data_IF_611940722707
#
_entry.id   IF_611940722707
#
_cell.length_a   1.000
_cell.length_b   1.000
_cell.length_c   1.000
_cell.angle_alpha   90.00
_cell.angle_beta   90.00
_cell.angle_gamma   90.00
#
_symmetry.space_group_name_H-M   'P 1'
#
loop_
_entity.id
_entity.type
_entity.pdbx_description
1 polymer ?
#
# COMPACT_ATOMS: atom_id res chain seq x y z
N UNK A 1 19.34 26.33 4.20
CA UNK A 1 19.88 25.39 5.27
C UNK A 1 20.01 24.01 4.75
N UNK A 2 20.96 23.52 4.66
CA UNK A 2 21.57 22.39 4.04
C UNK A 2 21.09 21.71 4.61
N UNK A 3 20.49 20.30 5.42
CA UNK A 3 19.61 19.29 5.70
C UNK A 3 20.91 18.22 5.42
N UNK A 4 21.52 17.96 6.49
CA UNK A 4 23.23 17.42 6.63
C UNK A 4 22.33 16.03 6.37
N UNK A 5 22.30 15.05 4.95
CA UNK A 5 21.96 13.59 4.19
C UNK A 5 22.41 12.57 5.44
N UNK A 6 23.03 12.63 5.95
CA UNK A 6 24.37 11.67 6.95
C UNK A 6 23.63 11.13 8.19
N UNK A 7 22.51 12.07 8.57
CA UNK A 7 21.71 11.58 9.95
C UNK A 7 20.91 10.35 9.72
N UNK A 8 20.00 9.78 8.37
CA UNK A 8 19.39 8.80 8.12
C UNK A 8 19.94 7.42 8.21
N UNK A 9 21.58 7.69 8.24
CA UNK A 9 22.62 5.80 8.39
C UNK A 9 22.66 5.42 9.60
N UNK A 10 22.20 6.13 10.59
CA UNK A 10 22.33 4.87 11.88
C UNK A 10 21.57 3.77 11.81
N UNK A 11 21.68 2.86 11.97
CA UNK A 11 20.92 1.45 11.88
C UNK A 11 20.43 1.39 13.42
N UNK A 12 19.33 1.72 13.94
CA UNK A 12 18.59 1.59 14.76
C UNK A 12 19.01 0.37 15.14
N UNK A 13 19.40 0.23 17.02
CA UNK A 13 19.36 -1.40 17.44
C UNK A 13 18.22 -1.74 17.62
N UNK A 14 17.52 -3.23 17.66
CA UNK A 14 16.64 -3.60 17.41
C UNK A 14 15.73 -3.44 19.12
N UNK A 15 16.46 -2.97 20.01
CA UNK A 15 16.03 -2.51 21.58
C UNK A 15 15.33 -0.84 21.09
N UNK A 16 16.19 -0.24 20.47
CA UNK A 16 15.99 1.27 19.89
C UNK A 16 14.89 0.98 19.13
N UNK A 17 14.43 0.01 17.94
CA UNK A 17 13.29 0.14 17.10
C UNK A 17 12.09 -0.42 18.38
N UNK A 18 12.25 -1.23 19.33
CA UNK A 18 11.13 -1.53 20.09
C UNK A 18 10.26 -0.64 21.00
N UNK A 19 11.53 0.20 21.58
CA UNK A 19 11.16 1.38 22.53
C UNK A 19 10.44 2.65 21.51
N UNK A 20 10.70 2.73 20.28
CA UNK A 20 10.20 3.51 19.31
C UNK A 20 8.55 3.09 18.96
N UNK A 21 8.60 2.00 19.24
CA UNK A 21 7.05 1.67 18.91
C UNK A 21 6.32 2.20 19.66
N UNK A 22 4.66 2.69 18.83
CA UNK A 22 3.50 3.24 19.50
C UNK A 22 2.89 2.59 20.06
N UNK A 23 3.28 2.22 21.28
CA UNK A 23 2.19 1.32 22.57
C UNK A 23 0.82 1.41 22.51
N UNK A 24 0.59 2.76 22.03
CA UNK A 24 -0.94 2.99 21.96
C UNK A 24 -1.58 2.52 20.91
N UNK A 25 -1.22 2.95 19.64
CA UNK A 25 -1.49 2.38 18.38
C UNK A 25 -1.38 0.87 18.08
N UNK A 26 -0.12 -0.03 18.99
CA UNK A 26 -0.26 -1.28 19.22
C UNK A 26 -1.44 -2.14 19.81
N UNK A 27 -1.68 -1.16 21.23
CA UNK A 27 -3.18 -1.63 22.16
C UNK A 27 -4.22 -1.41 21.27
N UNK A 28 -4.48 -0.53 20.61
CA UNK A 28 -5.89 -0.11 20.38
C UNK A 28 -5.77 -1.37 18.61
N UNK A 29 -4.42 -1.49 17.81
CA UNK A 29 -5.38 -2.96 17.30
C UNK A 29 -5.41 -4.47 17.80
N UNK A 30 -4.45 -4.27 18.89
CA UNK A 30 -4.80 -5.64 19.49
C UNK A 30 -6.52 -5.45 20.14
N UNK A 31 -7.10 -4.85 20.83
CA UNK A 31 -7.96 -4.22 21.08
C UNK A 31 -9.28 -4.40 20.13
N UNK A 32 -9.41 -4.09 19.07
CA UNK A 32 -9.66 -3.89 17.89
C UNK A 32 -9.79 -5.55 16.82
N UNK A 33 -8.87 -6.05 17.06
CA UNK A 33 -8.79 -7.68 17.06
C UNK A 33 -9.23 -8.54 17.39
N UNK A 34 -9.45 -8.66 18.93
CA UNK A 34 -10.25 -8.81 20.03
C UNK A 34 -11.88 -8.76 19.87
N UNK A 35 -11.83 -7.49 19.48
CA UNK A 35 -13.28 -7.18 19.16
C UNK A 35 -13.72 -7.96 18.13
N UNK A 36 -12.92 -7.61 17.35
CA UNK A 36 -13.86 -8.13 16.12
C UNK A 36 -13.89 -10.10 15.71
N UNK A 37 -12.64 -10.54 17.10
CA UNK A 37 -12.98 -12.20 17.00
C UNK A 37 -14.60 -12.64 17.76
N UNK A 38 -14.32 -11.77 18.83
CA UNK A 38 -15.61 -12.07 19.64
C UNK A 38 -17.01 -11.80 19.02
N UNK A 39 -17.49 -10.78 17.72
CA UNK A 39 -17.82 -10.12 16.97
C UNK A 39 -18.28 -11.42 16.38
N UNK A 40 -17.10 -11.80 15.47
CA UNK A 40 -17.34 -12.90 14.57
C UNK A 40 -17.84 -14.44 15.31
N UNK A 41 -17.43 -14.69 16.46
CA UNK A 41 -17.57 -16.09 17.62
C UNK A 41 -19.29 -15.47 17.93
N UNK A 42 -19.61 -14.62 18.09
CA UNK A 42 -21.13 -13.87 18.39
C UNK A 42 -22.15 -14.65 17.40
N UNK A 43 -21.93 -13.68 15.96
CA UNK A 43 -22.51 -13.58 14.64
C UNK A 43 -22.29 -15.61 14.22
N UNK A 44 -21.29 -16.41 14.69
CA UNK A 44 -21.83 -17.74 14.96
C UNK A 44 -22.25 -18.62 15.59
N UNK A 45 -22.84 -17.91 16.48
CA UNK A 45 -24.27 -18.96 17.46
C UNK A 45 -23.22 -19.00 18.75
N UNK A 46 -21.90 -18.58 18.92
CA UNK A 46 -21.22 -18.86 20.18
C UNK A 46 -20.31 -20.34 19.79
N UNK A 47 -20.00 -20.11 18.79
CA UNK A 47 -19.33 -21.60 18.58
C UNK A 47 -18.00 -21.57 17.88
N UNK A 48 -16.88 -21.59 18.16
CA UNK A 48 -15.24 -21.58 17.13
C UNK A 48 -15.64 -22.35 16.41
N UNK A 49 -16.76 -21.99 15.29
CA UNK A 49 -16.44 -22.91 14.20
C UNK A 49 -15.37 -22.45 13.23
N UNK A 50 -15.42 -23.17 11.52
CA UNK A 50 -14.61 -22.43 10.66
C UNK A 50 -14.04 -21.11 10.49
N UNK A 51 -15.39 -20.37 10.39
CA UNK A 51 -15.25 -19.15 10.31
C UNK A 51 -14.33 -18.14 11.45
N UNK A 52 -14.86 -18.46 12.52
CA UNK A 52 -14.11 -17.90 13.75
C UNK A 52 -12.80 -18.17 14.06
N UNK A 53 -12.30 -19.32 13.55
CA UNK A 53 -11.32 -19.96 13.66
C UNK A 53 -10.26 -19.39 13.09
N UNK A 54 -10.65 -19.24 11.09
CA UNK A 54 -10.14 -18.65 10.20
C UNK A 54 -10.01 -17.63 10.10
N UNK A 55 -10.81 -16.30 11.19
CA UNK A 55 -11.06 -14.84 11.23
C UNK A 55 -9.78 -14.91 12.28
N UNK A 56 -9.85 -15.29 13.54
CA UNK A 56 -8.39 -15.52 14.57
C UNK A 56 -7.12 -15.82 14.04
N UNK A 57 -6.77 -16.56 13.05
CA UNK A 57 -5.53 -16.79 12.36
C UNK A 57 -4.91 -16.01 11.81
N UNK A 58 -6.12 -14.93 10.74
CA UNK A 58 -5.49 -14.28 9.95
C UNK A 58 -5.13 -13.06 10.29
N UNK A 59 -5.86 -13.16 11.76
CA UNK A 59 -5.35 -12.04 12.29
C UNK A 59 -3.96 -12.08 13.05
N UNK A 60 -4.02 -12.98 13.62
CA UNK A 60 -2.39 -13.10 14.34
C UNK A 60 -1.44 -13.18 13.01
N UNK A 61 -1.59 -13.66 11.74
CA UNK A 61 -0.73 -13.44 10.78
C UNK A 61 -0.45 -11.97 10.87
N UNK A 62 -1.61 -11.60 10.25
CA UNK A 62 -1.20 -10.30 10.01
C UNK A 62 -0.77 -9.38 10.61
N UNK A 63 -0.88 -9.57 12.52
CA UNK A 63 -0.54 -8.79 13.30
C UNK A 63 0.65 -8.74 13.51
N UNK A 64 1.24 -10.38 12.88
CA UNK A 64 3.11 -10.67 13.32
C UNK A 64 3.41 -9.89 11.85
N UNK A 65 2.32 -10.12 10.55
CA UNK A 65 3.63 -9.11 9.27
C UNK A 65 3.20 -7.61 9.46
N UNK A 66 2.69 -6.84 10.55
CA UNK A 66 2.39 -5.51 10.97
C UNK A 66 3.91 -5.38 11.63
N UNK A 67 4.26 -6.34 12.98
CA UNK A 67 5.29 -6.48 13.28
C UNK A 67 6.72 -6.31 12.61
N UNK A 68 6.62 -6.92 11.69
CA UNK A 68 7.76 -7.17 10.42
C UNK A 68 7.93 -6.10 9.86
N UNK A 69 6.84 -5.18 8.83
CA UNK A 69 6.88 -4.58 8.74
C UNK A 69 7.53 -3.31 9.48
N UNK A 70 6.83 -3.16 11.02
CA UNK A 70 7.27 -1.81 11.76
C UNK A 70 8.67 -1.69 11.78
N UNK A 71 9.31 -3.34 12.02
CA UNK A 71 11.21 -3.51 12.35
C UNK A 71 12.00 -3.30 11.01
N UNK A 72 11.30 -3.49 9.84
CA UNK A 72 12.06 -2.96 8.46
C UNK A 72 12.56 -1.40 8.73
N UNK A 73 13.56 -1.43 7.78
CA UNK A 73 14.01 -0.02 7.93
C UNK A 73 13.41 0.56 6.67
N UNK A 74 13.48 2.15 6.79
CA UNK A 74 12.91 3.06 5.75
C UNK A 74 13.91 2.60 4.42
N UNK A 75 15.00 2.32 4.34
CA UNK A 75 15.56 2.42 3.63
C UNK A 75 15.25 1.16 2.56
N UNK A 76 15.18 0.10 3.35
CA UNK A 76 14.89 -1.29 2.39
C UNK A 76 13.63 -0.59 1.97
N UNK A 77 12.67 0.00 1.89
CA UNK A 77 11.37 0.15 1.08
C UNK A 77 11.69 1.14 -0.29
N UNK A 78 12.68 2.21 -0.01
CA UNK A 78 13.28 2.93 -0.69
C UNK A 78 14.07 2.56 -1.59
N UNK A 79 14.79 1.36 -1.42
CA UNK A 79 15.76 0.75 -2.18
C UNK A 79 14.86 -0.25 -2.92
N UNK A 80 13.67 -0.96 -2.66
CA UNK A 80 13.10 -1.75 -3.30
C UNK A 80 11.77 -1.24 -3.86
N UNK A 81 11.28 0.04 -4.07
CA UNK A 81 9.89 0.65 -4.05
C UNK A 81 9.44 0.34 -5.18
N UNK A 82 10.99 -0.05 -6.34
CA UNK A 82 10.94 -0.08 -7.95
C UNK A 82 10.30 -1.57 -8.68
N UNK A 83 11.22 -2.57 -7.78
CA UNK A 83 10.38 -3.94 -7.56
C UNK A 83 9.37 -4.16 -7.10
N UNK A 84 8.98 -3.93 -5.80
CA UNK A 84 7.58 -4.06 -5.61
C UNK A 84 6.45 -3.45 -6.53
N UNK A 85 6.37 -1.96 -7.06
CA UNK A 85 5.55 -1.68 -7.74
C UNK A 85 5.38 -2.33 -9.04
N UNK A 86 6.74 -2.82 -9.82
CA UNK A 86 6.56 -3.66 -11.13
C UNK A 86 5.96 -5.41 -11.02
N UNK A 87 6.64 -5.45 -9.92
CA UNK A 87 5.53 -7.14 -9.25
C UNK A 87 4.33 -7.03 -8.74
N UNK A 88 3.60 -5.73 -8.57
CA UNK A 88 2.52 -5.66 -8.67
C UNK A 88 1.90 -5.48 -9.76
N UNK A 89 2.14 -4.59 -10.59
CA UNK A 89 1.73 -4.27 -11.84
C UNK A 89 1.77 -5.89 -12.36
N UNK A 90 2.39 -6.70 -12.32
CA UNK A 90 2.65 -7.66 -13.02
C UNK A 90 1.20 -9.09 -12.40
N UNK A 91 0.95 -8.72 -11.01
CA UNK A 91 0.26 -9.65 -10.12
C UNK A 91 -0.95 -8.97 -10.76
N UNK A 92 -1.31 -7.70 -10.94
CA UNK A 92 -2.58 -6.89 -11.43
C UNK A 92 -3.14 -7.65 -12.62
N UNK A 93 -1.94 -7.27 -13.68
CA UNK A 93 -1.99 -8.37 -14.72
C UNK A 93 -2.32 -9.54 -14.89
N UNK A 94 -1.76 -10.56 -14.14
CA UNK A 94 -2.54 -11.83 -13.91
C UNK A 94 -3.42 -12.19 -13.13
N UNK A 95 -3.95 -11.06 -12.46
CA UNK A 95 -5.20 -11.27 -12.44
C UNK A 95 -6.06 -11.12 -12.70
N UNK A 96 -6.20 -10.47 -13.60
CA UNK A 96 -6.92 -9.89 -14.65
C UNK A 96 -7.36 -11.12 -15.46
N UNK A 97 -6.04 -12.00 -16.09
CA UNK A 97 -6.51 -13.36 -16.92
C UNK A 97 -6.94 -14.65 -15.87
N UNK A 98 -6.03 -14.62 -14.99
CA UNK A 98 -6.21 -15.85 -14.22
C UNK A 98 -6.34 -16.02 -12.81
N UNK A 99 -7.40 -14.33 -12.67
CA UNK A 99 -7.90 -14.53 -11.01
C UNK A 99 -8.83 -15.29 -10.73
N UNK A 100 -9.40 -15.33 -9.46
CA UNK A 100 -10.46 -16.01 -8.97
C UNK A 100 -11.37 -15.51 -8.95
N UNK A 101 -12.62 -15.78 -9.83
CA UNK A 101 -13.73 -15.13 -9.97
C UNK A 101 -14.67 -15.17 -8.73
N UNK A 102 -14.76 -13.50 -8.50
CA UNK A 102 -16.14 -13.49 -7.33
C UNK A 102 -16.96 -12.21 -7.78
N UNK A 103 -18.00 -12.42 -7.23
CA UNK A 103 -18.85 -12.00 -7.20
C UNK A 103 -19.09 -11.22 -9.14
N UNK A 104 -18.68 -11.71 -9.68
CA UNK A 104 -18.64 -11.26 -11.30
C UNK A 104 -17.41 -10.85 -11.83
N UNK A 105 -16.66 -10.36 -10.94
CA UNK A 105 -15.25 -9.96 -11.29
C UNK A 105 -13.77 -10.78 -10.70
N UNK A 106 -12.82 -10.86 -11.48
CA UNK A 106 -11.44 -11.49 -10.97
C UNK A 106 -10.76 -10.39 -10.43
N UNK A 107 -10.38 -11.02 -9.17
CA UNK A 107 -9.97 -9.78 -8.58
C UNK A 107 -8.47 -10.33 -6.94
N UNK A 108 -9.32 -12.18 -7.28
CA UNK A 108 -8.21 -12.13 -6.39
C UNK A 108 -7.66 -13.25 -6.47
N UNK A 109 -6.03 -13.57 -6.12
CA UNK A 109 -5.39 -14.48 -5.98
C UNK A 109 -5.83 -15.52 -4.57
N UNK A 110 -6.36 -16.62 -4.54
CA UNK A 110 -6.29 -17.58 -3.58
C UNK A 110 -4.63 -18.50 -3.29
N UNK A 111 -4.00 -18.21 -2.04
CA UNK A 111 -2.99 -18.45 -1.68
C UNK A 111 -3.29 -19.72 -0.62
N UNK A 112 -4.93 -20.13 -0.43
CA UNK A 112 -4.98 -21.51 -0.03
C UNK A 112 -5.39 -20.77 1.32
N UNK A 113 -4.82 -20.37 2.12
CA UNK A 113 -5.14 -19.79 3.75
C UNK A 113 -6.07 -17.86 3.43
N UNK A 114 -5.69 -17.29 2.57
CA UNK A 114 -5.13 -15.67 2.47
C UNK A 114 -5.78 -15.67 0.70
N UNK A 115 -7.16 -14.97 0.64
CA UNK A 115 -7.54 -14.22 -0.72
C UNK A 115 -6.77 -13.30 -0.83
N UNK A 116 -5.65 -13.19 -1.70
CA UNK A 116 -4.81 -11.89 -1.57
C UNK A 116 -5.75 -10.90 -2.74
N UNK A 117 -5.89 -9.76 -2.48
CA UNK A 117 -6.14 -9.03 -3.90
C UNK A 117 -5.01 -7.76 -4.08
N UNK A 118 -4.31 -7.77 -5.07
CA UNK A 118 -3.55 -6.82 -5.55
C UNK A 118 -3.27 -5.58 -5.90
N UNK A 119 -4.74 -5.12 -5.88
CA UNK A 119 -5.04 -3.93 -6.11
C UNK A 119 -4.94 -2.65 -4.25
N UNK A 120 -4.93 -3.76 -3.61
CA UNK A 120 -5.04 -3.00 -2.39
C UNK A 120 -3.53 -3.04 -1.77
N UNK A 121 -2.60 -3.77 -2.26
CA UNK A 121 -1.27 -4.09 -2.21
C UNK A 121 -0.82 -2.23 -3.46
N UNK A 122 -1.53 -2.36 -4.17
CA UNK A 122 -0.90 -1.59 -5.20
C UNK A 122 -1.13 0.04 -4.70
N UNK A 123 -1.79 0.43 -4.26
CA UNK A 123 -1.99 1.64 -3.51
C UNK A 123 -0.48 1.60 -2.88
N UNK A 124 0.04 0.81 -1.68
CA UNK A 124 1.12 1.28 -1.24
C UNK A 124 2.21 1.42 -2.70
N UNK A 125 2.21 0.72 -3.37
CA UNK A 125 3.39 0.36 -4.06
C UNK A 125 3.41 1.62 -5.20
N UNK A 126 2.37 2.39 -5.65
CA UNK A 126 2.29 3.69 -6.07
C UNK A 126 2.88 4.56 -5.24
N UNK A 127 2.34 4.65 -3.79
CA UNK A 127 3.24 5.72 -2.76
C UNK A 127 4.69 5.58 -2.40
N UNK A 128 5.23 4.04 -2.46
CA UNK A 128 6.71 3.73 -2.38
C UNK A 128 7.23 4.08 -3.65
N UNK A 129 7.26 3.87 -4.85
CA UNK A 129 7.50 4.27 -6.16
C UNK A 129 7.80 5.72 -6.60
N UNK A 130 6.69 6.46 -6.62
CA UNK A 130 6.63 8.09 -6.53
C UNK A 130 7.23 8.62 -5.35
N UNK A 131 7.53 8.29 -3.95
CA UNK A 131 8.08 8.91 -3.31
C UNK A 131 9.71 8.47 -3.66
N UNK A 132 9.82 7.41 -4.12
CA UNK A 132 11.61 7.03 -4.57
C UNK A 132 12.01 8.20 -5.71
N UNK A 133 10.89 8.36 -6.51
CA UNK A 133 10.70 8.71 -7.69
C UNK A 133 11.18 10.27 -7.80
N UNK A 134 10.41 11.19 -6.73
CA UNK A 134 10.43 12.70 -6.54
C UNK A 134 11.51 12.71 -5.43
N UNK A 135 12.18 11.70 -4.75
CA UNK A 135 13.52 12.07 -3.68
C UNK A 135 14.64 12.33 -4.66
N UNK A 136 14.64 11.65 -5.87
CA UNK A 136 15.72 11.80 -6.73
C UNK A 136 15.83 13.29 -7.71
N UNK A 137 14.69 13.55 -7.58
CA UNK A 137 14.06 14.97 -8.21
C UNK A 137 14.86 16.17 -7.44
N UNK A 138 15.30 17.15 -8.15
CA UNK A 138 15.77 18.40 -7.27
C UNK A 138 14.29 19.41 -7.63
N UNK A 139 14.14 19.98 -6.70
CA UNK A 139 13.27 20.91 -6.46
C UNK A 139 12.65 21.77 -7.57
N UNK A 140 13.54 22.28 -8.16
CA UNK A 140 13.66 23.16 -9.71
C UNK A 140 13.06 22.02 -10.63
N UNK A 141 13.18 21.09 -10.44
CA UNK A 141 13.15 20.19 -11.74
C UNK A 141 11.61 19.54 -11.60
N UNK A 142 10.75 19.54 -10.55
CA UNK A 142 9.63 18.93 -10.53
C UNK A 142 8.49 19.05 -11.04
N UNK A 143 8.57 20.61 -11.75
CA UNK A 143 7.31 20.98 -12.65
C UNK A 143 7.42 21.18 -13.89
N UNK A 144 9.15 20.42 -14.61
CA UNK A 144 9.15 20.44 -15.90
C UNK A 144 8.33 18.96 -16.51
N UNK A 145 8.09 19.20 -17.51
CA UNK A 145 6.86 17.98 -18.35
C UNK A 145 7.37 17.21 -18.42
N UNK A 146 8.86 16.62 -18.81
CA UNK A 146 9.78 15.72 -19.00
C UNK A 146 9.74 14.53 -17.64
N UNK A 147 10.13 15.16 -16.40
CA UNK A 147 9.56 14.52 -14.97
C UNK A 147 8.32 14.25 -14.25
N UNK A 148 7.23 14.65 -15.42
CA UNK A 148 5.67 14.25 -14.84
C UNK A 148 5.30 13.43 -15.51
N UNK A 149 6.11 12.78 -17.00
CA UNK A 149 5.48 11.34 -17.68
C UNK A 149 5.73 10.67 -16.79
N UNK A 150 6.49 9.97 -16.19
CA UNK A 150 6.68 8.79 -15.57
C UNK A 150 5.71 8.62 -13.99
N UNK A 151 5.71 9.80 -13.26
CA UNK A 151 4.35 9.75 -12.02
C UNK A 151 3.22 9.67 -12.39
N UNK A 152 2.81 10.28 -13.82
CA UNK A 152 1.18 10.12 -14.73
C UNK A 152 1.07 8.68 -15.14
N UNK A 153 2.34 8.13 -15.63
CA UNK A 153 2.04 6.87 -16.36
C UNK A 153 1.79 5.67 -14.63
N UNK A 154 2.91 5.85 -14.20
CA UNK A 154 2.68 5.22 -12.81
C UNK A 154 1.59 5.10 -12.01
N UNK A 155 0.74 6.55 -12.50
CA UNK A 155 -0.76 6.41 -11.76
C UNK A 155 -1.52 5.53 -12.22
N UNK A 156 -1.80 6.08 -13.79
CA UNK A 156 -2.61 5.95 -14.81
C UNK A 156 -2.64 4.55 -15.35
N UNK A 157 -1.35 4.01 -15.11
CA UNK A 157 -1.40 2.13 -15.81
C UNK A 157 -2.02 1.23 -14.62
N UNK A 158 -1.50 1.58 -13.39
CA UNK A 158 -2.43 0.32 -12.30
C UNK A 158 -3.81 0.82 -12.07
N UNK A 159 -3.90 2.53 -12.39
CA UNK A 159 -5.62 2.89 -12.41
C UNK A 159 -6.75 2.00 -13.42
N UNK A 160 -5.95 1.90 -14.86
CA UNK A 160 -6.52 1.85 -16.03
C UNK A 160 -6.77 0.27 -15.75
N UNK A 161 -5.95 -0.18 -15.05
CA UNK A 161 -5.80 -1.75 -15.15
C UNK A 161 -7.00 -2.59 -13.69
N UNK A 162 -6.87 -1.89 -13.07
CA UNK A 162 -7.80 -2.19 -11.77
C UNK A 162 -9.55 -1.40 -12.63
N UNK A 163 -9.05 -0.44 -13.18
CA UNK A 163 -10.84 -0.32 -13.52
C UNK A 163 -11.22 -1.09 -14.48
N UNK A 164 -10.52 -1.48 -15.13
CA UNK A 164 -10.71 -2.86 -16.10
C UNK A 164 -10.72 -3.84 -15.61
N UNK A 165 -10.96 -3.94 -14.37
CA UNK A 165 -11.70 -5.61 -13.12
C UNK A 165 -12.95 -4.98 -12.44
N UNK A 166 -13.85 -4.25 -13.15
CA UNK A 166 -15.07 -3.37 -12.41
C UNK A 166 -14.80 -2.87 -11.04
N UNK A 167 -13.64 -2.10 -10.33
CA UNK A 167 -13.48 -1.97 -8.87
C UNK A 167 -13.11 -0.72 -9.16
N UNK A 168 -13.98 0.27 -9.03
CA UNK A 168 -13.94 1.58 -9.40
C UNK A 168 -13.67 2.30 -7.69
N UNK A 169 -13.89 1.77 -6.65
CA UNK A 169 -13.57 2.13 -5.28
C UNK A 169 -11.66 2.01 -5.45
N UNK A 170 -11.45 0.89 -5.61
CA UNK A 170 -9.72 1.05 -4.99
C UNK A 170 -9.21 1.31 -6.31
N UNK A 171 -10.00 1.59 -7.42
CA UNK A 171 -9.43 2.38 -8.80
C UNK A 171 -9.18 4.18 -7.96
N UNK A 172 -10.13 4.31 -7.88
CA UNK A 172 -10.54 5.88 -7.19
C UNK A 172 -8.53 6.19 -6.21
N UNK A 173 -9.06 5.04 -5.29
CA UNK A 173 -8.21 4.88 -4.35
C UNK A 173 -6.45 5.25 -4.32
N UNK A 174 -6.17 4.68 -5.56
CA UNK A 174 -4.83 4.64 -6.33
C UNK A 174 -4.48 5.33 -6.97
N UNK A 175 -5.62 6.20 -7.82
CA UNK A 175 -5.11 7.56 -8.37
C UNK A 175 -5.31 8.48 -7.28
N UNK A 176 -6.00 8.88 -6.22
CA UNK A 176 -5.76 9.67 -4.83
C UNK A 176 -4.43 9.20 -4.27
N UNK A 177 -4.12 8.30 -4.14
CA UNK A 177 -3.19 8.19 -3.38
C UNK A 177 -1.95 8.58 -4.58
N UNK A 178 -1.73 8.51 -5.52
CA UNK A 178 -0.89 9.03 -6.57
C UNK A 178 -1.17 10.83 -6.70
N UNK A 179 -1.92 11.27 -6.78
CA UNK A 179 -2.51 12.34 -6.79
C UNK A 179 -1.77 13.44 -5.69
N UNK A 180 -1.82 12.88 -4.47
CA UNK A 180 -1.58 13.30 -3.01
C UNK A 180 0.03 12.99 -3.10
N UNK A 181 0.85 12.18 -3.23
CA UNK A 181 1.95 11.82 -3.03
C UNK A 181 2.89 13.33 -4.43
N UNK A 182 2.18 12.87 -5.35
CA UNK A 182 2.75 14.01 -6.47
C UNK A 182 2.62 15.92 -6.10
N UNK A 183 1.65 15.91 -5.30
CA UNK A 183 1.33 17.08 -4.82
C UNK A 183 1.86 17.15 -3.87
N UNK A 184 2.31 16.77 -2.58
CA UNK A 184 3.34 16.85 -1.69
C UNK A 184 4.68 16.88 -2.29
N UNK A 185 4.89 16.02 -3.23
CA UNK A 185 6.26 16.26 -3.90
C UNK A 185 6.48 17.61 -4.25
N UNK A 186 5.74 18.58 -4.62
CA UNK A 186 5.77 20.07 -4.75
C UNK A 186 5.62 20.19 -6.07
N UNK A 187 4.78 19.47 -6.92
CA UNK A 187 4.21 20.09 -8.10
C UNK A 187 2.71 20.83 -8.54
N UNK A 188 3.14 21.78 -9.01
CA UNK A 188 2.06 23.18 -8.74
C UNK A 188 0.43 22.15 -8.97
N UNK A 189 -0.54 23.03 -8.15
CA UNK A 189 -2.15 22.40 -8.50
C UNK A 189 -2.54 22.87 -10.01
N UNK A 190 -2.05 24.00 -10.68
CA UNK A 190 -2.39 24.09 -12.07
C UNK A 190 -2.09 23.02 -13.03
N UNK A 191 -1.34 22.26 -12.61
CA UNK A 191 -0.68 21.13 -12.99
C UNK A 191 -1.90 20.33 -13.56
N UNK A 192 -1.94 20.26 -12.14
CA UNK A 192 -3.38 18.71 -11.73
C UNK A 192 -4.91 19.75 -12.51
N UNK A 193 -5.14 20.88 -12.19
CA UNK A 193 -6.22 21.28 -13.11
C UNK A 193 -6.08 21.16 -15.06
N UNK A 194 -5.09 21.53 -15.39
CA UNK A 194 -4.81 21.16 -16.81
C UNK A 194 -5.25 19.54 -16.96
N UNK A 195 -4.86 18.92 -16.62
CA UNK A 195 -5.27 17.57 -16.50
C UNK A 195 -6.34 17.17 -16.42
N UNK A 196 -7.11 17.98 -15.04
CA UNK A 196 -8.72 17.27 -15.27
C UNK A 196 -9.25 18.02 -16.31
N UNK A 197 -8.90 18.93 -17.20
CA UNK A 197 -10.03 19.58 -18.22
C UNK A 197 -9.51 19.29 -19.76
N UNK A 198 -8.60 18.61 -20.08
CA UNK A 198 -8.36 17.72 -20.89
C UNK A 198 -8.92 16.64 -21.17
#
# INVERSE_FOLDING_TARGET
MLYNRSSFHRPFSLKDKFFNLDLTLMFSIMLLGVISIFAQFSSSGGSFDYYSKSHALRFVIFFILFLVVSFTPISFWHSTSFFIFFILVILLLFVKFYGVQSQGSRRWVNLYIINLQPSELMKIGVILFLSNYYHKISEGDVNKVRFLLYPVVAILAPFILVLSQPDLGTAILILLSGIVVTWLAGVRWKIFAYFSLA
#
